data_IF_469706412869
#
_entry.id   IF_469706412869
#
_cell.length_a   1.000
_cell.length_b   1.000
_cell.length_c   1.000
_cell.angle_alpha   90.00
_cell.angle_beta   90.00
_cell.angle_gamma   90.00
#
_symmetry.space_group_name_H-M   'P 1'
#
loop_
_entity.id
_entity.type
_entity.pdbx_description
1 polymer ?
#
# COMPACT_ATOMS: atom_id res chain seq x y z
N UNK A 1 -8.04 -24.74 8.02
CA UNK A 1 -7.86 -23.76 8.17
C UNK A 1 -7.64 -22.77 6.87
N UNK A 2 -8.74 -21.57 6.83
CA UNK A 2 -8.58 -20.98 5.39
C UNK A 2 -7.33 -19.84 5.45
N UNK A 3 -6.45 -19.93 5.04
CA UNK A 3 -5.35 -19.07 4.91
C UNK A 3 -6.03 -17.46 4.29
N UNK A 4 -5.93 -16.40 5.44
CA UNK A 4 -6.53 -15.39 5.08
C UNK A 4 -5.52 -14.65 4.27
N UNK A 5 -5.04 -13.90 3.30
CA UNK A 5 -4.20 -13.08 2.75
C UNK A 5 -4.53 -11.83 2.51
N UNK A 6 -4.25 -10.71 3.66
CA UNK A 6 -4.64 -9.42 4.18
C UNK A 6 -4.00 -8.60 3.25
N UNK A 7 -4.99 -7.41 2.94
CA UNK A 7 -4.68 -6.42 2.54
C UNK A 7 -3.90 -5.07 3.63
N UNK A 8 -2.26 -4.88 3.59
CA UNK A 8 -2.11 -4.13 4.85
C UNK A 8 -1.31 -2.77 4.47
N UNK A 9 -1.78 -2.05 5.33
CA UNK A 9 -1.88 -0.59 5.42
C UNK A 9 -0.82 0.09 5.88
N UNK A 10 0.32 1.29 5.49
CA UNK A 10 1.27 1.79 6.48
C UNK A 10 0.85 2.25 6.59
N UNK A 11 0.37 3.73 7.74
CA UNK A 11 -0.14 4.92 7.58
C UNK A 11 0.00 5.11 9.26
N UNK A 12 0.58 6.61 9.14
CA UNK A 12 1.24 7.26 10.68
C UNK A 12 0.22 7.63 11.09
N UNK A 13 -1.03 8.10 10.56
CA UNK A 13 -1.96 8.50 11.10
C UNK A 13 -3.01 7.82 11.07
N UNK A 14 -2.93 6.19 10.67
CA UNK A 14 -4.50 5.32 10.49
C UNK A 14 -4.88 5.55 11.77
N UNK A 15 -4.91 5.98 12.75
CA UNK A 15 -5.58 6.41 13.80
C UNK A 15 -5.98 7.83 14.54
N UNK A 16 -5.55 8.71 13.49
CA UNK A 16 -5.60 9.79 13.78
C UNK A 16 -7.41 10.75 13.32
N UNK A 17 -7.53 12.14 13.41
CA UNK A 17 -9.09 12.54 12.70
C UNK A 17 -8.41 13.50 11.89
N UNK A 18 -6.82 13.50 11.68
CA UNK A 18 -6.80 13.86 9.97
C UNK A 18 -7.50 13.56 9.08
N UNK A 19 -7.41 14.34 8.05
CA UNK A 19 -8.13 13.91 6.69
C UNK A 19 -7.48 12.47 6.00
N UNK A 20 -6.31 12.49 6.09
CA UNK A 20 -5.38 11.52 5.62
C UNK A 20 -6.02 10.46 6.29
N UNK A 21 -5.90 9.85 7.99
CA UNK A 21 -6.32 9.32 8.53
C UNK A 21 -8.20 8.90 8.06
N UNK A 22 -8.59 9.93 8.38
CA UNK A 22 -9.67 9.10 7.71
C UNK A 22 -10.36 9.21 6.13
N UNK A 23 -8.89 8.95 5.40
CA UNK A 23 -9.22 8.63 3.39
C UNK A 23 -9.18 7.14 3.88
N UNK A 24 -8.09 6.81 4.21
CA UNK A 24 -7.78 5.69 4.35
C UNK A 24 -8.41 4.49 4.95
N UNK A 25 -8.97 4.92 6.26
CA UNK A 25 -9.90 4.32 7.04
C UNK A 25 -11.73 3.73 5.97
N UNK A 26 -11.06 5.26 5.34
CA UNK A 26 -12.20 4.96 4.46
C UNK A 26 -12.37 3.99 3.37
N UNK A 27 -11.23 3.67 2.46
CA UNK A 27 -10.84 3.15 1.62
C UNK A 27 -10.17 1.78 2.30
N UNK A 28 -10.03 1.56 3.58
CA UNK A 28 -10.17 0.02 4.70
C UNK A 28 -11.31 -0.68 4.64
N UNK A 29 -12.40 0.59 4.82
CA UNK A 29 -13.62 0.05 5.18
C UNK A 29 -14.65 -0.75 3.32
N UNK A 30 -14.32 0.51 2.43
CA UNK A 30 -14.43 -0.23 1.08
C UNK A 30 -14.51 -1.64 0.71
N UNK A 31 -12.61 -1.83 1.16
CA UNK A 31 -12.19 -2.96 1.00
C UNK A 31 -12.52 -3.94 1.79
N UNK A 32 -13.24 -3.84 2.97
CA UNK A 32 -13.92 -4.56 4.31
C UNK A 32 -14.90 -5.28 3.84
N UNK A 33 -15.78 -4.23 3.00
CA UNK A 33 -16.95 -4.53 2.50
C UNK A 33 -17.13 -5.58 1.41
N UNK A 34 -16.47 -5.77 0.78
CA UNK A 34 -15.63 -6.73 -0.47
C UNK A 34 -15.72 -8.03 0.12
N UNK A 35 -15.86 -8.49 1.57
CA UNK A 35 -15.25 -9.33 2.15
C UNK A 35 -13.54 -9.35 2.68
N UNK A 36 -12.70 -8.54 2.32
CA UNK A 36 -11.29 -8.83 2.10
C UNK A 36 -10.71 -8.34 3.74
N UNK A 37 -9.65 -9.17 4.15
CA UNK A 37 -9.34 -8.45 5.53
C UNK A 37 -8.75 -7.56 5.05
N UNK A 38 -8.42 -6.06 5.68
CA UNK A 38 -7.39 -5.00 6.11
C UNK A 38 -6.39 -5.44 7.36
N UNK A 39 -5.40 -4.84 7.28
CA UNK A 39 -4.64 -5.11 8.40
C UNK A 39 -4.15 -3.66 8.06
N UNK A 40 -4.17 -2.48 9.26
CA UNK A 40 -3.90 -1.17 9.39
C UNK A 40 -2.67 -1.04 10.85
N UNK A 41 -2.19 0.41 11.10
CA UNK A 41 -1.90 0.84 11.90
C UNK A 41 -0.10 0.29 12.34
N UNK A 42 0.69 -0.19 11.47
CA UNK A 42 1.96 0.06 10.71
C UNK A 42 2.76 1.63 10.67
N UNK A 43 3.63 1.90 11.21
CA UNK A 43 4.61 2.83 10.50
C UNK A 43 5.74 2.37 9.56
N UNK A 44 6.23 3.44 9.14
CA UNK A 44 8.02 3.55 8.20
C UNK A 44 8.63 2.59 9.07
N UNK A 45 8.45 2.71 10.48
CA UNK A 45 10.22 2.26 11.39
C UNK A 45 9.32 1.08 12.16
N UNK A 46 8.12 0.75 11.77
CA UNK A 46 7.95 -1.27 11.70
C UNK A 46 7.98 -2.30 10.64
N UNK A 47 9.19 -1.32 10.13
CA UNK A 47 9.45 -2.53 9.01
C UNK A 47 9.70 -3.89 8.95
N UNK A 48 10.50 -4.29 10.31
CA UNK A 48 10.45 -5.79 10.93
C UNK A 48 9.19 -6.67 11.25
N UNK A 49 8.08 -5.76 11.77
CA UNK A 49 6.91 -6.30 11.80
C UNK A 49 5.77 -6.63 10.51
N UNK A 50 5.52 -5.11 9.67
CA UNK A 50 4.96 -5.21 8.24
C UNK A 50 5.95 -6.73 7.38
N UNK A 51 7.39 -6.95 7.54
CA UNK A 51 8.01 -7.57 6.81
C UNK A 51 7.95 -9.25 7.10
N UNK A 52 7.11 -9.77 8.29
CA UNK A 52 6.34 -10.46 8.75
C UNK A 52 5.11 -10.87 8.78
N UNK A 53 4.28 -9.81 8.52
CA UNK A 53 2.86 -9.89 7.97
C UNK A 53 3.37 -10.02 6.15
N UNK A 54 4.21 -9.44 5.89
CA UNK A 54 4.47 -9.67 4.15
C UNK A 54 4.37 -10.93 3.66
N UNK A 55 4.60 -11.69 4.35
CA UNK A 55 4.59 -13.37 4.06
C UNK A 55 3.21 -13.72 3.76
N UNK A 56 2.37 -13.15 4.39
CA UNK A 56 1.22 -13.29 4.13
C UNK A 56 0.06 -12.43 3.14
N UNK A 57 0.51 -10.99 2.94
CA UNK A 57 0.27 -9.81 2.40
C UNK A 57 -0.33 -10.00 1.04
N UNK A 58 -1.36 -9.28 0.83
CA UNK A 58 -1.72 -9.86 -1.29
C UNK A 58 -1.64 -8.78 -1.65
N UNK A 59 -1.34 -7.25 -0.68
CA UNK A 59 -1.21 -6.31 -1.60
C UNK A 59 -0.74 -5.06 0.29
N UNK A 60 0.07 -3.79 -0.82
CA UNK A 60 0.32 -2.79 0.19
C UNK A 60 -0.25 -1.75 -0.10
N UNK A 61 -1.26 -1.11 0.91
CA UNK A 61 -1.00 0.51 1.01
C UNK A 61 -0.45 1.07 1.72
N UNK A 62 0.54 2.17 1.01
CA UNK A 62 1.45 3.38 2.22
C UNK A 62 0.71 4.28 1.95
N UNK A 63 0.55 4.87 3.07
CA UNK A 63 0.27 6.29 3.02
C UNK A 63 1.61 7.38 3.03
N UNK A 64 1.56 8.71 2.85
CA UNK A 64 2.51 9.62 2.45
C UNK A 64 1.69 10.75 2.07
N UNK A 65 2.30 12.11 3.29
CA UNK A 65 1.64 12.86 3.31
C UNK A 65 2.65 14.28 2.65
N UNK A 66 1.80 15.27 2.04
CA UNK A 66 2.14 16.48 1.63
C UNK A 66 3.46 16.98 2.42
N UNK A 67 3.59 16.95 3.84
CA UNK A 67 4.15 17.71 4.45
C UNK A 67 5.65 16.74 5.08
N UNK A 68 5.13 15.58 4.73
CA UNK A 68 6.38 14.39 4.75
C UNK A 68 7.65 14.74 3.75
N UNK A 69 6.96 15.40 2.67
CA UNK A 69 7.94 15.53 1.45
C UNK A 69 9.00 16.70 1.52
N UNK A 70 8.40 17.48 2.52
CA UNK A 70 9.47 18.62 2.10
C UNK A 70 9.23 19.61 1.51
N UNK A 71 9.74 21.06 1.53
CA UNK A 71 9.89 22.00 0.81
C UNK A 71 10.86 22.40 0.24
N UNK A 72 12.18 21.61 0.40
CA UNK A 72 13.50 22.26 -0.12
C UNK A 72 13.24 20.80 -1.04
N UNK A 73 13.53 21.27 -2.61
CA UNK A 73 13.78 19.77 -3.54
C UNK A 73 15.41 19.57 -3.62
N UNK A 74 16.30 20.41 -2.92
CA UNK A 74 17.58 20.17 -2.93
C UNK A 74 18.18 19.21 -1.54
N UNK A 75 16.99 18.42 -1.10
CA UNK A 75 16.86 17.70 0.30
C UNK A 75 15.93 16.51 -0.13
N UNK A 76 16.64 15.52 0.41
CA UNK A 76 16.17 13.80 -0.37
C UNK A 76 14.76 14.04 0.97
N UNK A 77 13.23 13.77 0.98
CA UNK A 77 12.55 13.72 1.98
C UNK A 77 12.83 12.40 3.28
N UNK A 78 13.01 12.06 4.25
CA UNK A 78 12.97 11.31 4.84
C UNK A 78 12.11 10.23 4.69
N UNK A 79 10.73 10.71 4.46
CA UNK A 79 9.71 9.59 3.99
C UNK A 79 9.48 9.23 2.47
N UNK A 80 10.57 9.34 1.74
CA UNK A 80 11.15 9.22 0.36
C UNK A 80 12.14 8.23 0.54
N UNK A 81 12.87 8.48 1.35
CA UNK A 81 14.14 7.52 1.91
C UNK A 81 13.48 6.05 2.56
N UNK A 82 12.47 6.46 3.50
CA UNK A 82 11.56 5.10 3.93
C UNK A 82 10.88 4.17 3.25
N UNK A 83 10.29 4.91 1.89
CA UNK A 83 9.40 4.18 1.10
C UNK A 83 10.32 3.33 0.25
N UNK A 84 11.52 4.35 -0.39
CA UNK A 84 12.59 3.23 -1.07
C UNK A 84 13.12 1.98 -0.47
N UNK A 85 13.48 2.25 0.99
CA UNK A 85 13.46 0.78 1.62
C UNK A 85 12.54 0.18 1.57
N UNK A 86 11.56 0.13 2.26
CA UNK A 86 10.79 -0.70 2.52
C UNK A 86 10.33 -1.21 0.89
N UNK A 87 10.13 -0.64 -0.41
CA UNK A 87 9.90 -1.15 -1.52
C UNK A 87 11.10 -2.15 -1.79
N UNK A 88 12.37 -1.81 -1.61
CA UNK A 88 13.30 -2.50 -1.82
C UNK A 88 13.12 -3.90 -1.17
N UNK A 89 13.06 -3.88 0.22
CA UNK A 89 12.56 -5.08 0.95
C UNK A 89 11.81 -5.58 0.70
N UNK A 90 10.68 -5.58 0.09
CA UNK A 90 9.64 -5.94 -0.33
C UNK A 90 9.65 -6.27 -1.35
N UNK A 91 10.69 -5.94 -2.58
CA UNK A 91 10.89 -6.52 -3.69
C UNK A 91 11.66 -8.00 -3.29
N UNK A 92 12.66 -7.63 -3.04
CA UNK A 92 13.80 -8.93 -2.26
C UNK A 92 12.99 -10.16 -1.88
N UNK A 93 12.11 -10.19 -1.47
CA UNK A 93 10.94 -11.71 -1.01
C UNK A 93 9.85 -11.49 -2.06
N UNK A 94 9.42 -10.72 -2.18
CA UNK A 94 8.08 -10.74 -3.41
C UNK A 94 8.46 -9.77 -4.41
N UNK A 95 8.73 -9.99 -5.49
CA UNK A 95 8.69 -9.13 -6.79
C UNK A 95 7.48 -8.42 -7.28
N UNK A 96 6.32 -9.36 -7.18
CA UNK A 96 5.58 -9.33 -8.34
C UNK A 96 4.30 -8.67 -7.02
N UNK A 97 4.65 -8.67 -5.42
CA UNK A 97 2.91 -8.12 -4.61
C UNK A 97 2.46 -6.52 -4.94
N UNK A 98 1.53 -6.34 -5.24
CA UNK A 98 0.81 -5.14 -5.51
C UNK A 98 1.38 -4.19 -4.30
N UNK A 99 1.81 -3.33 -4.69
CA UNK A 99 2.06 -1.98 -3.43
C UNK A 99 1.64 -0.92 -4.27
N UNK A 100 0.96 0.07 -3.39
CA UNK A 100 -0.30 1.52 -4.05
C UNK A 100 0.40 2.53 -2.66
N UNK A 101 0.15 3.30 -3.12
CA UNK A 101 0.72 5.19 -3.02
C UNK A 101 -0.63 5.39 -2.35
N UNK A 102 -0.62 6.13 -1.24
CA UNK A 102 -2.14 6.85 -0.57
C UNK A 102 -1.29 8.18 -0.68
N UNK A 103 -2.15 9.25 -0.85
CA UNK A 103 -1.95 10.77 -0.81
C UNK A 103 -2.24 11.76 -1.42
N UNK A 104 -2.07 12.85 -1.31
CA UNK A 104 -2.14 13.80 -2.17
C UNK A 104 -1.99 13.96 -3.59
N UNK A 105 -2.71 14.73 -4.49
CA UNK A 105 -2.15 14.65 -5.82
C UNK A 105 -0.75 15.63 -6.08
N UNK A 106 -0.56 16.30 -5.25
CA UNK A 106 0.71 17.10 -5.17
C UNK A 106 1.99 16.66 -4.91
N UNK A 107 1.60 15.42 -4.19
CA UNK A 107 2.46 14.29 -3.24
C UNK A 107 3.01 13.60 -4.05
N UNK A 108 2.04 13.27 -5.81
CA UNK A 108 2.73 12.75 -6.73
C UNK A 108 3.87 13.41 -7.37
N UNK A 109 4.11 14.38 -7.56
CA UNK A 109 5.12 15.43 -7.95
C UNK A 109 6.23 15.07 -7.73
N UNK A 110 6.36 14.86 -6.21
CA UNK A 110 7.52 14.86 -5.52
C UNK A 110 8.05 13.28 -5.34
N UNK A 111 7.55 12.33 -5.89
CA UNK A 111 8.13 11.33 -5.53
C UNK A 111 9.01 10.67 -6.86
N UNK A 112 9.82 10.63 -6.99
CA UNK A 112 11.56 10.11 -7.62
C UNK A 112 10.58 9.12 -8.60
N UNK A 113 10.88 9.25 -10.22
CA UNK A 113 10.40 8.11 -10.75
C UNK A 113 10.88 7.08 -11.12
N UNK A 114 11.82 6.59 -9.97
CA UNK A 114 12.24 5.04 -9.94
C UNK A 114 11.63 4.60 -9.12
N UNK A 115 10.91 5.26 -8.09
CA UNK A 115 9.69 4.50 -7.34
C UNK A 115 8.50 4.36 -7.71
N UNK A 116 8.21 5.57 -8.47
CA UNK A 116 6.75 5.39 -9.10
C UNK A 116 6.59 4.32 -9.96
N UNK A 117 7.54 3.83 -10.65
CA UNK A 117 7.97 2.24 -11.46
C UNK A 117 7.84 1.29 -10.57
N UNK A 118 7.88 1.29 -9.41
CA UNK A 118 7.81 0.33 -8.40
C UNK A 118 6.48 0.10 -7.99
N UNK A 119 5.83 0.96 -8.11
CA UNK A 119 4.11 1.23 -7.65
C UNK A 119 3.25 0.52 -8.70
N UNK A 120 2.02 -0.28 -8.41
CA UNK A 120 0.98 -0.56 -9.14
C UNK A 120 0.34 0.51 -9.45
N UNK A 121 0.13 1.64 -8.48
CA UNK A 121 -1.20 2.81 -8.38
C UNK A 121 -0.25 3.84 -7.68
N UNK A 122 -1.16 4.75 -7.95
CA UNK A 122 -1.36 5.79 -7.08
C UNK A 122 -2.74 6.25 -6.82
N UNK A 123 -2.92 6.58 -5.38
CA UNK A 123 -4.54 6.64 -5.11
C UNK A 123 -4.64 8.10 -4.67
N UNK A 124 -5.05 8.88 -5.77
CA UNK A 124 -5.61 10.29 -4.64
C UNK A 124 -6.53 10.69 -3.64
N UNK A 125 -6.32 10.80 -2.41
CA UNK A 125 -7.22 11.12 -1.34
C UNK A 125 -8.73 11.80 -1.41
N UNK A 126 -8.27 12.74 -1.99
CA UNK A 126 -9.57 13.60 -2.65
C UNK A 126 -10.02 13.51 -3.59
N UNK A 127 -9.77 12.72 -4.85
CA UNK A 127 -10.23 12.67 -5.95
C UNK A 127 -10.90 11.85 -6.65
N UNK A 128 -10.30 10.23 -5.34
CA UNK A 128 -10.93 8.88 -5.61
C UNK A 128 -11.68 8.74 -5.03
N UNK A 129 -12.79 7.75 -5.41
CA UNK A 129 -13.52 6.93 -4.91
C UNK A 129 -13.26 5.89 -4.12
N UNK A 130 -13.53 5.32 -2.51
CA UNK A 130 -12.57 4.36 -1.64
C UNK A 130 -13.77 3.02 -2.59
N UNK A 131 -14.63 2.93 -2.82
CA UNK A 131 -15.25 1.73 -3.50
C UNK A 131 -14.66 1.18 -5.04
N UNK A 132 -14.48 2.62 -5.88
CA UNK A 132 -13.64 1.98 -7.04
C UNK A 132 -11.99 1.96 -6.88
N UNK A 133 -10.87 2.65 -5.79
CA UNK A 133 -9.84 2.05 -5.56
C UNK A 133 -10.47 0.53 -4.95
N UNK A 134 -10.96 0.26 -4.09
CA UNK A 134 -11.19 -0.87 -3.32
C UNK A 134 -11.44 -1.88 -4.24
N UNK A 135 -12.03 -1.94 -5.47
CA UNK A 135 -12.32 -3.32 -6.66
C UNK A 135 -10.96 -3.16 -7.34
N UNK A 136 -10.16 -2.06 -7.61
CA UNK A 136 -9.14 -2.27 -8.11
C UNK A 136 -8.15 -3.12 -7.39
N UNK A 137 -7.56 -2.45 -6.26
CA UNK A 137 -6.65 -3.01 -5.51
C UNK A 137 -7.22 -4.55 -5.41
N UNK A 138 -8.45 -4.51 -4.68
CA UNK A 138 -8.68 -6.41 -4.65
C UNK A 138 -8.24 -7.10 -5.81
N UNK A 139 -8.40 -6.12 -7.30
CA UNK A 139 -8.38 -7.47 -8.61
C UNK A 139 -6.97 -7.45 -8.39
N UNK A 140 -6.04 -6.09 -8.53
CA UNK A 140 -4.49 -6.66 -8.05
C UNK A 140 -3.94 -7.52 -7.49
N UNK A 141 -4.86 -7.71 -6.35
CA UNK A 141 -4.32 -8.32 -4.79
C UNK A 141 -4.60 -10.21 -5.54
N UNK A 142 -5.91 -10.20 -6.16
CA UNK A 142 -6.43 -11.23 -6.48
C UNK A 142 -5.25 -11.85 -7.67
N UNK A 143 -4.96 -11.14 -8.72
CA UNK A 143 -3.82 -11.64 -9.53
C UNK A 143 -2.98 -11.77 -9.16
N UNK A 144 -2.46 -11.22 -7.71
CA UNK A 144 -1.33 -11.65 -7.40
C UNK A 144 -1.05 -12.82 -6.88
N UNK A 145 -2.04 -12.77 -6.13
CA UNK A 145 -2.19 -14.85 -5.66
C UNK A 145 -2.90 -15.68 -6.57
N UNK A 146 -3.31 -15.61 -7.44
CA UNK A 146 -3.47 -16.27 -8.29
C UNK A 146 -2.13 -16.93 -9.30
N UNK A 147 -1.17 -15.50 -9.25
CA UNK A 147 0.03 -16.23 -9.91
C UNK A 147 1.20 -17.06 -8.97
N UNK A 148 0.92 -16.99 -7.59
CA UNK A 148 1.48 -17.92 -6.86
C UNK A 148 1.38 -19.46 -6.45
N UNK A 149 -0.40 -19.59 -7.04
CA UNK A 149 -0.32 -20.77 -6.82
C UNK A 149 0.20 -21.78 -8.22
N UNK A 150 0.82 -22.73 -8.33
CA UNK A 150 1.18 -23.77 -9.39
C UNK A 150 0.48 -23.94 -10.02
N UNK A 151 0.69 -23.70 -11.87
CA UNK A 151 -0.55 -24.03 -13.07
C UNK A 151 -1.33 -25.03 -12.62
N UNK A 152 -0.93 -26.24 -12.05
CA UNK A 152 -1.70 -27.24 -11.45
C UNK A 152 -2.85 -27.64 -10.78
N UNK A 153 -2.45 -26.13 -9.95
CA UNK A 153 -3.86 -26.26 -8.71
C UNK A 153 -4.69 -25.34 -9.51
N UNK A 154 -4.84 -24.67 -10.26
CA UNK A 154 -5.92 -23.68 -11.28
C UNK A 154 -6.66 -24.95 -11.55
N UNK A 155 -6.80 -25.88 -11.83
CA UNK A 155 -7.91 -27.04 -13.24
C UNK A 155 -8.61 -27.94 -12.60
N UNK A 156 -8.67 -27.94 -10.79
CA UNK A 156 -9.48 -28.58 -9.93
C UNK A 156 -10.37 -27.69 -9.47
#
# INVERSE_FOLDING_TARGET
MQFRFPIVVIDEDWRADSASGLGIRALAKAIEEQHWEVVGGFTYTDVSMVANQAARASAFIVSIDDEELGEDPTVEPAAVTELRKFITETRRRNADIPIFLFGETRTSQHIPNEILRELHGFIHMFEDTPEFVARYIIREATNYLNSLAPPFFKAL
#
